data_IF_143613284137
#
_entry.id   IF_143613284137
#
_cell.length_a   1.000
_cell.length_b   1.000
_cell.length_c   1.000
_cell.angle_alpha   90.00
_cell.angle_beta   90.00
_cell.angle_gamma   90.00
#
_symmetry.space_group_name_H-M   'P 1'
#
loop_
_entity.id
_entity.type
_entity.pdbx_description
1 polymer ?
#
# COMPACT_ATOMS: atom_id res chain seq x y z
N UNK A 1 10.20 -20.37 -40.90
CA UNK A 1 10.13 -19.41 -41.54
C UNK A 1 10.73 -18.07 -41.08
N UNK A 2 11.95 -18.28 -41.79
CA UNK A 2 12.52 -16.40 -41.04
C UNK A 2 11.87 -15.42 -41.58
N UNK A 3 11.81 -14.55 -40.38
CA UNK A 3 10.99 -13.63 -40.73
C UNK A 3 11.72 -12.21 -41.79
N UNK A 4 10.67 -11.91 -42.27
CA UNK A 4 11.36 -10.82 -43.46
C UNK A 4 11.32 -9.30 -42.50
N UNK A 5 12.40 -8.43 -43.30
CA UNK A 5 13.05 -7.46 -42.55
C UNK A 5 12.10 -6.43 -42.39
N UNK A 6 11.11 -6.66 -43.14
CA UNK A 6 9.96 -5.42 -42.62
C UNK A 6 9.19 -6.10 -41.49
N UNK A 7 9.00 -7.21 -41.42
CA UNK A 7 8.49 -7.78 -39.79
C UNK A 7 9.16 -7.59 -39.06
N UNK A 8 10.28 -7.52 -38.85
CA UNK A 8 11.27 -7.03 -37.72
C UNK A 8 10.81 -5.74 -37.43
N UNK A 9 11.03 -4.66 -38.48
CA UNK A 9 11.10 -3.62 -38.36
C UNK A 9 9.43 -3.01 -37.65
N UNK A 10 8.64 -4.05 -37.67
CA UNK A 10 7.24 -3.07 -37.32
C UNK A 10 7.73 -4.05 -36.28
N UNK A 11 8.09 -5.40 -35.47
CA UNK A 11 7.74 -5.67 -34.22
C UNK A 11 9.15 -4.76 -33.43
N UNK A 12 9.90 -4.05 -34.20
CA UNK A 12 10.71 -3.11 -33.20
C UNK A 12 10.08 -2.31 -33.03
N UNK A 13 8.96 -1.41 -33.57
CA UNK A 13 8.07 0.00 -33.88
C UNK A 13 7.43 -0.52 -32.50
N UNK A 14 6.43 -1.67 -32.73
CA UNK A 14 5.36 -2.18 -31.34
C UNK A 14 6.06 -2.39 -30.03
N UNK A 15 7.62 -3.02 -30.20
CA UNK A 15 8.49 -3.04 -28.78
C UNK A 15 8.28 -1.44 -27.98
N UNK A 16 8.87 -0.62 -29.16
CA UNK A 16 8.81 0.96 -28.85
C UNK A 16 7.65 1.63 -28.37
N UNK A 17 6.64 1.27 -28.99
CA UNK A 17 5.23 2.04 -28.79
C UNK A 17 5.08 1.19 -26.84
N UNK A 18 5.12 0.17 -26.75
CA UNK A 18 4.58 -0.58 -25.40
C UNK A 18 5.98 0.10 -24.12
N UNK A 19 7.03 0.17 -24.71
CA UNK A 19 8.37 1.16 -23.96
C UNK A 19 7.54 2.32 -23.05
N UNK A 20 7.11 3.04 -24.37
CA UNK A 20 7.02 4.21 -24.65
C UNK A 20 5.68 4.33 -23.45
N UNK A 21 4.38 3.44 -23.56
CA UNK A 21 3.34 3.35 -22.97
C UNK A 21 3.69 3.02 -21.06
N UNK A 22 4.35 1.96 -21.18
CA UNK A 22 5.14 1.24 -19.75
C UNK A 22 5.75 2.51 -19.07
N UNK A 23 6.36 3.75 -19.32
CA UNK A 23 7.88 4.32 -19.53
C UNK A 23 6.80 4.82 -17.97
N UNK A 24 7.56 4.76 -17.05
CA UNK A 24 6.82 4.74 -15.38
C UNK A 24 6.89 7.06 -15.49
N UNK A 25 5.91 7.17 -15.25
CA UNK A 25 5.80 9.09 -15.06
C UNK A 25 6.87 9.20 -14.09
N UNK A 26 8.05 10.02 -14.60
CA UNK A 26 8.65 10.96 -14.19
C UNK A 26 8.01 11.16 -11.99
N UNK A 27 9.16 10.70 -11.15
CA UNK A 27 8.94 10.99 -9.99
C UNK A 27 8.58 12.30 -9.44
N UNK A 28 8.71 13.25 -10.04
CA UNK A 28 8.50 15.02 -9.87
C UNK A 28 6.97 14.90 -10.58
N UNK A 29 6.53 13.80 -10.74
CA UNK A 29 4.99 14.25 -11.04
C UNK A 29 3.82 13.35 -10.05
N UNK A 30 5.00 12.55 -9.12
CA UNK A 30 4.05 11.83 -7.62
C UNK A 30 4.74 12.68 -6.41
N UNK A 31 5.10 14.04 -6.35
CA UNK A 31 5.80 14.10 -5.13
C UNK A 31 4.95 14.40 -3.77
N UNK A 32 3.43 14.10 -4.30
CA UNK A 32 2.31 13.67 -2.47
C UNK A 32 2.03 12.13 -2.97
N UNK A 33 2.87 11.22 -3.67
CA UNK A 33 3.16 10.05 -3.21
C UNK A 33 4.64 9.78 -2.72
N UNK A 34 5.23 10.58 -2.18
CA UNK A 34 6.95 10.31 -1.65
C UNK A 34 6.39 10.41 -0.03
N UNK A 35 5.21 10.94 -0.01
CA UNK A 35 4.83 10.31 1.74
C UNK A 35 3.88 8.94 2.27
N UNK A 36 3.33 8.47 0.49
CA UNK A 36 3.20 6.86 0.83
C UNK A 36 4.65 5.92 1.33
N UNK A 37 4.27 5.91 2.52
CA UNK A 37 5.22 4.60 2.69
C UNK A 37 4.83 3.24 1.90
N UNK A 38 5.95 2.85 1.42
CA UNK A 38 5.50 1.79 0.44
C UNK A 38 4.77 0.81 1.21
N UNK A 39 3.47 0.54 1.19
CA UNK A 39 2.31 -0.49 1.50
C UNK A 39 2.72 -1.68 1.77
N UNK A 40 3.67 -2.59 0.78
CA UNK A 40 4.25 -3.43 0.76
C UNK A 40 5.53 -3.47 1.89
N UNK A 41 6.41 -2.56 1.91
CA UNK A 41 7.32 -2.32 3.16
C UNK A 41 6.62 -2.64 4.65
N UNK A 42 5.33 -1.36 4.64
CA UNK A 42 4.44 -1.74 5.62
C UNK A 42 4.13 -2.94 6.65
N UNK A 43 3.44 -3.30 5.39
CA UNK A 43 2.65 -4.88 5.34
C UNK A 43 3.87 -6.11 5.78
N UNK A 44 5.10 -5.97 4.94
CA UNK A 44 7.07 -6.80 5.60
C UNK A 44 6.41 -6.58 7.32
N UNK A 45 6.98 -5.08 7.55
CA UNK A 45 7.41 -5.11 9.11
C UNK A 45 6.09 -5.64 10.02
N UNK A 46 4.38 -5.26 9.30
CA UNK A 46 3.52 -5.83 10.33
C UNK A 46 3.43 -7.16 10.23
N UNK A 47 3.79 -7.64 9.24
CA UNK A 47 3.87 -9.42 9.05
C UNK A 47 5.17 -9.87 10.16
N UNK A 48 6.05 -9.05 9.81
CA UNK A 48 7.23 -9.97 10.91
C UNK A 48 6.79 -9.10 12.15
N UNK A 49 6.12 -8.12 12.38
CA UNK A 49 5.71 -8.05 14.32
C UNK A 49 4.53 -9.31 14.56
N UNK A 50 4.23 -10.07 13.56
CA UNK A 50 3.10 -10.84 13.87
C UNK A 50 1.64 -10.09 13.69
N UNK A 51 1.55 -9.27 13.37
CA UNK A 51 0.35 -8.11 13.44
C UNK A 51 -0.85 -8.58 11.59
N UNK A 52 -1.89 -8.96 12.00
CA UNK A 52 -3.03 -9.39 10.85
C UNK A 52 -3.76 -8.43 10.50
N UNK A 53 -3.83 -7.67 9.78
CA UNK A 53 -5.13 -7.00 9.14
C UNK A 53 -6.95 -7.61 9.50
N UNK A 54 -7.20 -6.97 10.92
CA UNK A 54 -8.59 -7.33 11.06
C UNK A 54 -9.49 -6.58 10.56
N UNK A 55 -10.30 -6.90 9.93
CA UNK A 55 -11.13 -5.80 9.25
C UNK A 55 -12.66 -6.04 9.92
N UNK A 56 -13.28 -5.36 10.67
CA UNK A 56 -14.10 -5.32 11.57
C UNK A 56 -14.92 -3.74 10.79
N UNK A 57 -16.40 -3.73 10.93
CA UNK A 57 -16.86 -2.50 10.84
C UNK A 57 -17.30 -1.78 12.38
N UNK A 58 -17.04 -0.91 12.35
CA UNK A 58 -17.42 0.11 13.96
C UNK A 58 -18.42 1.28 12.95
N UNK A 59 -19.10 1.31 14.26
CA UNK A 59 -20.11 2.61 13.86
C UNK A 59 -19.08 3.85 14.18
N UNK A 60 -19.48 4.96 13.43
CA UNK A 60 -18.50 6.48 13.34
C UNK A 60 -17.86 6.84 14.46
N UNK A 61 -19.04 6.98 15.31
CA UNK A 61 -19.08 7.46 16.70
C UNK A 61 -17.65 7.06 17.98
N UNK A 62 -18.03 5.73 17.35
CA UNK A 62 -17.10 4.92 18.37
C UNK A 62 -15.46 4.61 17.80
N UNK A 63 -15.39 4.51 16.19
CA UNK A 63 -14.22 5.25 15.73
C UNK A 63 -13.38 6.66 15.72
N UNK A 64 -14.27 7.87 15.77
CA UNK A 64 -13.66 9.13 16.33
C UNK A 64 -13.35 8.86 18.05
N UNK A 65 -14.00 8.27 18.86
CA UNK A 65 -13.51 8.68 20.31
C UNK A 65 -12.30 7.13 20.60
N UNK A 66 -11.97 6.56 19.61
CA UNK A 66 -10.93 5.74 19.32
C UNK A 66 -9.82 6.42 18.54
N UNK A 67 -9.99 6.74 17.96
CA UNK A 67 -8.93 8.28 17.60
C UNK A 67 -8.55 9.33 18.46
N UNK A 68 -9.75 9.66 19.35
CA UNK A 68 -9.33 11.07 20.13
C UNK A 68 -8.63 10.13 21.46
N UNK A 69 -8.64 8.83 22.37
CA UNK A 69 -8.45 8.32 23.06
C UNK A 69 -6.98 7.73 22.58
N UNK A 70 -6.67 7.31 21.30
CA UNK A 70 -5.41 7.14 20.92
C UNK A 70 -4.13 8.11 20.54
N UNK A 71 -4.53 9.24 20.58
CA UNK A 71 -3.67 10.50 21.05
C UNK A 71 -2.59 10.19 22.31
N UNK A 72 -1.60 10.13 22.34
CA UNK A 72 -0.46 10.33 23.39
C UNK A 72 -0.55 8.60 23.74
N UNK A 73 -1.07 7.37 23.04
CA UNK A 73 -0.68 6.02 23.08
C UNK A 73 0.91 5.76 22.48
N UNK A 74 1.38 4.91 23.39
CA UNK A 74 2.85 4.89 22.76
C UNK A 74 2.14 3.35 21.83
N UNK A 75 2.53 3.34 20.37
CA UNK A 75 1.73 2.40 19.71
C UNK A 75 0.22 2.46 19.19
N UNK A 76 0.51 3.73 19.14
CA UNK A 76 -1.17 5.09 18.86
C UNK A 76 -2.21 3.41 18.70
N UNK A 77 -3.43 3.72 17.62
CA UNK A 77 -4.61 3.45 17.28
C UNK A 77 -4.82 1.34 17.87
N UNK A 78 -3.85 0.83 17.38
CA UNK A 78 -3.45 -0.30 17.32
C UNK A 78 -3.26 -0.87 18.11
N UNK A 79 -2.62 -0.40 19.41
CA UNK A 79 -1.97 -0.89 20.70
C UNK A 79 -3.26 -0.66 22.07
N UNK A 80 -3.76 0.47 21.50
CA UNK A 80 -4.96 1.02 22.19
C UNK A 80 -6.11 -0.27 22.05
N UNK A 81 -6.40 -0.53 20.53
CA UNK A 81 -7.51 -1.70 20.30
C UNK A 81 -7.28 -3.14 20.24
N UNK A 82 -5.50 -3.61 20.94
CA UNK A 82 -5.16 -4.25 21.03
C UNK A 82 -5.00 -4.83 22.77
N UNK A 83 -5.10 -3.75 23.64
CA UNK A 83 -5.64 -3.91 24.96
C UNK A 83 -6.93 -3.58 24.99
N UNK A 84 -7.55 -3.45 24.37
CA UNK A 84 -9.43 -2.99 25.28
C UNK A 84 -9.62 -4.65 24.38
N UNK A 85 -9.55 -5.11 23.43
CA UNK A 85 -9.88 -6.36 23.19
C UNK A 85 -8.87 -7.53 23.84
N UNK A 86 -8.17 -7.63 24.57
CA UNK A 86 -7.15 -8.18 25.62
C UNK A 86 -8.37 -8.55 26.56
N UNK A 87 -8.50 -7.40 27.00
CA UNK A 87 -9.41 -7.05 28.04
C UNK A 87 -11.05 -7.70 28.33
N UNK A 88 -11.61 -7.42 27.08
CA UNK A 88 -12.82 -8.10 26.23
C UNK A 88 -13.11 -9.84 26.27
N UNK A 89 -11.94 -10.29 25.91
CA UNK A 89 -11.60 -11.92 26.05
C UNK A 89 -11.14 -12.20 27.11
N UNK A 90 -10.41 -11.58 28.08
CA UNK A 90 -9.83 -12.37 29.67
C UNK A 90 -11.01 -12.09 30.11
#
# INVERSE_FOLDING_TARGET
MSMKKSDLDKNMGKVLTGKMKTAVVPDRFTQSAAAAVDKREQRKRDSAAGLVPFACKLPSDLVRQLHDKSVGVEGGLNALVAAALAKAVA
#
